data_IF_391300222357
#
_entry.id   IF_391300222357
#
_cell.length_a   1.000
_cell.length_b   1.000
_cell.length_c   1.000
_cell.angle_alpha   90.00
_cell.angle_beta   90.00
_cell.angle_gamma   90.00
#
_symmetry.space_group_name_H-M   'P 1'
#
loop_
_entity.id
_entity.type
_entity.pdbx_description
1 polymer ?
#
# COMPACT_ATOMS: atom_id res chain seq x y z
N UNK A 1 2.35 -10.96 2.55
CA UNK A 1 1.57 -10.06 1.97
C UNK A 1 0.66 -10.31 0.70
N UNK A 2 -0.31 -9.28 0.44
CA UNK A 2 -1.24 -9.66 -0.38
C UNK A 2 -1.22 -10.12 -1.98
N UNK A 3 -0.39 -8.69 -2.43
CA UNK A 3 0.09 -8.29 -3.49
C UNK A 3 1.51 -8.21 -3.96
N UNK A 4 2.20 -9.18 -4.79
CA UNK A 4 3.25 -8.46 -4.68
C UNK A 4 3.84 -7.38 -5.38
N UNK A 5 4.82 -6.38 -5.35
CA UNK A 5 5.42 -5.35 -6.32
C UNK A 5 5.71 -5.98 -7.22
N UNK A 6 5.67 -5.67 -8.56
CA UNK A 6 6.34 -5.75 -9.60
C UNK A 6 7.48 -4.45 -9.92
N UNK A 7 8.05 -4.76 -10.64
CA UNK A 7 9.34 -3.82 -11.23
C UNK A 7 9.57 -2.67 -10.09
N UNK A 8 10.02 -3.27 -8.96
CA UNK A 8 10.28 -2.37 -7.76
C UNK A 8 11.72 -1.68 -7.88
N UNK A 9 11.65 -0.81 -8.18
CA UNK A 9 13.16 -0.30 -8.64
C UNK A 9 13.50 0.85 -7.60
N UNK A 10 14.26 0.52 -6.48
CA UNK A 10 14.82 1.67 -5.40
C UNK A 10 15.84 1.97 -5.79
N UNK A 11 15.84 3.45 -5.37
CA UNK A 11 17.26 4.46 -5.21
C UNK A 11 18.08 3.87 -3.95
N UNK A 12 19.16 4.21 -4.27
CA UNK A 12 20.32 3.07 -3.25
C UNK A 12 20.23 4.09 -2.11
N UNK A 13 21.01 3.25 -0.91
CA UNK A 13 20.86 3.82 0.38
C UNK A 13 21.16 5.17 0.38
N UNK A 14 20.36 5.82 1.38
CA UNK A 14 20.69 7.23 2.40
C UNK A 14 20.01 8.01 1.33
N UNK A 15 19.38 7.72 -0.22
CA UNK A 15 18.17 8.74 -0.73
C UNK A 15 17.12 8.33 -1.00
N UNK A 16 16.36 9.40 -0.79
CA UNK A 16 14.42 9.59 -0.47
C UNK A 16 13.87 8.61 -1.95
N UNK A 17 13.49 7.81 -1.49
CA UNK A 17 12.92 7.24 -2.29
C UNK A 17 11.02 8.28 -2.80
N UNK A 18 10.57 8.34 -3.32
CA UNK A 18 8.69 8.86 -3.51
C UNK A 18 7.91 7.18 -3.69
N UNK A 19 6.96 7.31 -2.69
CA UNK A 19 5.82 6.82 -2.85
C UNK A 19 4.87 7.15 -2.99
N UNK A 20 3.39 6.84 -4.12
CA UNK A 20 2.08 7.11 -4.10
C UNK A 20 1.35 5.70 -4.03
N UNK A 21 0.21 5.75 -2.71
CA UNK A 21 -0.86 5.00 -2.98
C UNK A 21 -1.96 6.13 -3.62
N UNK A 22 -2.89 5.14 -4.65
CA UNK A 22 -3.94 6.21 -5.08
C UNK A 22 -5.17 4.86 -4.80
N UNK A 23 -6.33 5.29 -4.09
CA UNK A 23 -7.13 5.24 -4.12
C UNK A 23 -8.20 5.57 -4.68
N UNK A 24 -9.32 5.10 -5.63
CA UNK A 24 -10.32 5.62 -6.38
C UNK A 24 -11.16 4.75 -6.18
N UNK A 25 -12.72 4.94 -5.60
CA UNK A 25 -13.18 3.63 -4.91
C UNK A 25 -12.68 2.54 -4.17
N UNK A 26 -13.05 1.19 -5.16
CA UNK A 26 -12.37 0.00 -4.52
C UNK A 26 -11.04 -0.03 -5.29
N UNK A 27 -10.52 0.29 -6.35
CA UNK A 27 -9.70 0.18 -7.32
C UNK A 27 -7.94 0.59 -6.04
N UNK A 28 -7.26 0.04 -6.12
CA UNK A 28 -5.90 0.61 -5.08
C UNK A 28 -4.57 0.98 -6.27
N UNK A 29 -4.09 1.86 -6.43
CA UNK A 29 -2.72 1.57 -7.15
C UNK A 29 -1.52 1.66 -5.86
N UNK A 30 -0.41 1.34 -6.17
CA UNK A 30 1.05 1.61 -5.45
C UNK A 30 2.09 2.54 -6.81
N UNK A 31 2.11 3.19 -5.95
CA UNK A 31 3.64 3.82 -7.07
C UNK A 31 4.82 4.16 -6.38
N UNK A 32 6.00 3.54 -6.78
CA UNK A 32 7.30 3.79 -6.53
C UNK A 32 8.43 4.60 -7.37
N UNK A 33 9.03 5.62 -6.93
CA UNK A 33 9.91 6.20 -7.90
C UNK A 33 8.95 6.90 -9.55
N UNK A 34 7.82 6.88 -9.23
CA UNK A 34 7.33 7.09 -10.46
C UNK A 34 6.56 5.99 -11.07
N UNK A 35 6.67 4.83 -10.94
CA UNK A 35 6.82 3.55 -11.52
C UNK A 35 5.22 3.48 -10.80
N UNK A 36 4.37 2.48 -11.76
CA UNK A 36 2.72 1.90 -11.24
C UNK A 36 3.88 0.83 -10.77
N UNK A 37 4.03 0.06 -9.39
CA UNK A 37 4.06 -1.76 -8.97
C UNK A 37 3.37 -2.14 -8.31
N UNK A 38 1.94 -1.87 -8.29
CA UNK A 38 1.07 -2.90 -7.75
C UNK A 38 -0.29 -2.16 -8.26
N UNK A 39 -1.29 -2.92 -8.73
CA UNK A 39 -2.75 -2.36 -8.67
C UNK A 39 -3.73 -3.68 -8.21
N UNK A 40 -4.77 -3.45 -7.58
CA UNK A 40 -5.51 -4.37 -6.75
C UNK A 40 -6.79 -3.88 -6.92
N UNK A 41 -7.97 -4.45 -6.52
CA UNK A 41 -9.84 -4.11 -6.58
C UNK A 41 -9.84 -4.94 -5.27
N UNK A 42 -10.06 -3.87 -4.16
CA UNK A 42 -10.64 -4.13 -2.69
C UNK A 42 -11.93 -5.33 -2.88
N UNK A 43 -12.27 -5.88 -1.84
CA UNK A 43 -13.37 -6.60 -2.24
C UNK A 43 -13.64 -7.58 -2.98
N UNK A 44 -12.88 -7.49 -4.03
CA UNK A 44 -13.23 -8.91 -4.74
C UNK A 44 -12.60 -9.84 -4.51
N UNK A 45 -13.52 -10.88 -5.56
CA UNK A 45 -12.94 -12.27 -4.98
C UNK A 45 -11.99 -12.71 -5.16
N UNK A 46 -10.94 -12.41 -5.74
CA UNK A 46 -9.76 -12.61 -5.59
C UNK A 46 -8.76 -11.66 -4.25
N UNK A 47 -8.81 -10.58 -4.01
CA UNK A 47 -9.04 -9.82 -2.38
C UNK A 47 -9.22 -10.82 -1.63
N UNK A 48 -10.46 -11.40 -1.87
CA UNK A 48 -11.19 -12.08 -0.41
C UNK A 48 -9.72 -13.46 -0.32
N UNK A 49 -9.73 -14.28 -1.34
CA UNK A 49 -9.25 -15.01 -0.93
C UNK A 49 -7.46 -14.97 -0.55
N UNK A 50 -6.86 -13.96 -1.32
CA UNK A 50 -6.11 -13.70 -1.17
C UNK A 50 -5.58 -13.31 0.63
N UNK A 51 -6.58 -12.29 1.35
CA UNK A 51 -6.63 -12.32 2.58
C UNK A 51 -6.99 -13.04 3.87
N UNK A 52 -7.87 -14.43 3.09
CA UNK A 52 -8.10 -15.67 3.65
C UNK A 52 -6.43 -16.81 3.36
N UNK A 53 -5.50 -16.30 2.96
CA UNK A 53 -4.49 -16.80 2.53
C UNK A 53 -3.59 -16.54 3.85
N UNK A 54 -4.01 -15.26 3.85
CA UNK A 54 -2.44 -14.41 4.77
C UNK A 54 -2.46 -14.25 5.91
N UNK A 55 -1.99 -13.27 6.61
CA UNK A 55 -1.50 -13.23 8.20
C UNK A 55 -2.98 -12.68 8.86
N UNK A 56 -3.71 -11.69 7.94
CA UNK A 56 -4.76 -10.72 8.25
C UNK A 56 -6.14 -12.14 8.14
N UNK A 57 -6.25 -13.22 7.78
CA UNK A 57 -7.21 -14.44 7.87
C UNK A 57 -8.32 -13.90 8.91
N UNK A 58 -7.52 -13.44 10.51
CA UNK A 58 -8.45 -13.76 11.53
C UNK A 58 -8.82 -11.91 11.88
N UNK A 59 -8.60 -11.02 11.07
CA UNK A 59 -9.37 -10.02 11.02
C UNK A 59 -10.21 -9.58 10.08
N UNK A 60 -11.58 -9.61 10.60
CA UNK A 60 -12.92 -9.43 10.14
C UNK A 60 -12.91 -7.96 9.44
N UNK A 61 -13.46 -8.38 7.92
CA UNK A 61 -13.63 -7.00 7.01
C UNK A 61 -12.18 -6.06 6.66
N UNK A 62 -10.93 -7.13 6.63
CA UNK A 62 -9.34 -6.32 6.34
C UNK A 62 -9.67 -6.09 5.20
N UNK A 63 -9.13 -4.64 5.65
CA UNK A 63 -9.21 -3.68 4.54
C UNK A 63 -10.14 -3.42 3.57
N UNK A 64 -11.59 -3.92 4.11
CA UNK A 64 -12.85 -3.45 3.76
C UNK A 64 -13.49 -2.80 4.16
N UNK A 65 -13.22 -1.44 5.12
CA UNK A 65 -13.79 -0.45 5.72
C UNK A 65 -13.82 0.43 4.20
N UNK A 66 -14.90 1.90 4.52
CA UNK A 66 -14.60 2.73 3.19
C UNK A 66 -13.63 3.58 3.91
N UNK A 67 -13.34 4.10 5.16
CA UNK A 67 -12.11 5.33 5.28
C UNK A 67 -11.85 4.38 6.63
N UNK A 68 -10.61 5.34 6.54
CA UNK A 68 -9.83 4.97 8.09
C UNK A 68 -7.84 5.99 8.34
N UNK A 69 -7.28 5.59 9.07
CA UNK A 69 -6.18 6.40 9.36
C UNK A 69 -4.90 6.21 8.28
N UNK A 70 -4.48 6.87 7.93
CA UNK A 70 -2.70 6.87 7.14
C UNK A 70 -1.87 6.94 8.57
N UNK A 71 -1.66 5.66 8.09
CA UNK A 71 -0.07 5.06 9.29
C UNK A 71 1.40 4.63 8.22
N UNK A 72 1.85 5.80 8.71
CA UNK A 72 3.31 5.64 8.75
C UNK A 72 4.14 4.50 10.07
N UNK A 73 5.06 3.40 9.60
CA UNK A 73 5.33 3.18 10.45
C UNK A 73 6.77 2.90 10.04
N UNK A 74 7.43 2.57 11.80
CA UNK A 74 8.83 1.93 12.14
C UNK A 74 8.97 0.65 12.68
N UNK A 75 9.60 -0.29 12.16
CA UNK A 75 10.00 -1.55 12.26
C UNK A 75 11.39 -1.86 13.45
N UNK A 76 11.79 -0.81 14.41
CA UNK A 76 13.00 -0.80 14.88
C UNK A 76 14.22 -0.40 14.46
N UNK A 77 13.93 0.50 13.06
CA UNK A 77 15.08 1.34 12.59
C UNK A 77 14.64 2.81 11.98
N UNK A 78 15.97 3.58 11.84
CA UNK A 78 15.76 4.92 11.90
C UNK A 78 15.08 4.83 10.33
N UNK A 79 14.40 5.47 10.39
CA UNK A 79 13.32 6.11 8.62
C UNK A 79 12.83 7.45 8.84
N UNK A 80 13.31 8.35 7.73
CA UNK A 80 12.55 9.90 7.51
C UNK A 80 12.15 10.01 6.38
N UNK A 81 11.20 10.56 6.84
CA UNK A 81 9.58 10.95 5.99
C UNK A 81 9.68 12.19 5.73
N UNK A 82 9.22 12.67 4.42
CA UNK A 82 9.26 14.33 4.23
C UNK A 82 8.32 14.40 3.13
N UNK A 83 7.93 15.45 2.66
CA UNK A 83 6.61 15.44 1.72
C UNK A 83 5.82 14.51 1.87
N UNK A 84 5.19 14.96 3.03
CA UNK A 84 3.72 14.08 2.87
C UNK A 84 2.67 14.92 2.94
N UNK A 85 2.15 14.74 1.53
CA UNK A 85 1.02 14.97 1.17
C UNK A 85 -0.79 13.98 1.07
N UNK A 86 -1.66 14.69 1.23
CA UNK A 86 -2.85 14.30 0.91
C UNK A 86 -3.55 15.02 -0.23
N UNK A 87 -4.03 14.44 -1.08
CA UNK A 87 -4.73 15.13 -2.23
C UNK A 87 -6.41 14.70 -1.48
N UNK A 88 -7.41 14.89 -1.22
CA UNK A 88 -8.84 14.75 -1.36
C UNK A 88 -9.41 14.65 -2.56
N UNK A 89 -9.85 13.96 -3.41
CA UNK A 89 -10.18 14.23 -4.54
C UNK A 89 -10.25 15.61 -4.96
#
# INVERSE_FOLDING_TARGET
>A
ELYPAKNKKLRPLRQFNHSRVVCTGTRVEHWLNGIKVLTYERGSKDFRAKVKASKFKDIPGFGETEEGHILLQDHGSLVHFRNIKIRPW
#
